data_IF_250858148033
#
_entry.id   IF_250858148033
#
_cell.length_a   1.000
_cell.length_b   1.000
_cell.length_c   1.000
_cell.angle_alpha   90.00
_cell.angle_beta   90.00
_cell.angle_gamma   90.00
#
_symmetry.space_group_name_H-M   'P 1'
#
loop_
_entity.id
_entity.type
_entity.pdbx_description
1 polymer ?
#
# COMPACT_ATOMS: atom_id res chain seq x y z
N UNK A 1 -9.38 8.76 -10.62
CA UNK A 1 -10.67 8.53 -11.58
C UNK A 1 -10.40 9.27 -12.85
N UNK A 2 -10.47 7.95 -13.76
CA UNK A 2 -10.61 8.29 -15.48
C UNK A 2 -11.78 8.72 -15.97
N UNK A 3 -11.38 9.20 -17.27
CA UNK A 3 -12.08 10.07 -17.94
C UNK A 3 -13.45 9.59 -18.10
N UNK A 4 -13.68 8.21 -18.12
CA UNK A 4 -14.98 7.26 -18.39
C UNK A 4 -16.03 7.21 -16.81
N UNK A 5 -14.69 7.72 -15.66
CA UNK A 5 -15.43 6.55 -14.42
C UNK A 5 -16.20 8.10 -13.76
N UNK A 6 -17.32 7.48 -13.37
CA UNK A 6 -18.02 8.28 -12.09
C UNK A 6 -17.80 7.95 -10.78
N UNK A 7 -17.77 9.25 -10.01
CA UNK A 7 -17.78 8.84 -8.58
C UNK A 7 -19.44 9.56 -8.21
N UNK A 8 -20.02 8.21 -7.05
CA UNK A 8 -21.15 8.39 -6.80
C UNK A 8 -20.98 7.81 -5.47
N UNK A 9 -21.57 8.77 -4.77
CA UNK A 9 -21.67 8.72 -3.04
C UNK A 9 -22.92 7.90 -2.62
N UNK A 10 -22.64 6.74 -2.02
CA UNK A 10 -23.30 5.74 -1.32
C UNK A 10 -22.81 5.37 0.06
N UNK A 11 -23.68 4.93 1.23
CA UNK A 11 -23.35 4.03 2.48
C UNK A 11 -24.30 2.86 2.16
N UNK A 12 -23.72 1.49 2.10
CA UNK A 12 -24.20 0.31 2.30
C UNK A 12 -25.07 0.07 3.44
N UNK A 13 -24.82 0.55 4.43
CA UNK A 13 -25.66 0.77 5.89
C UNK A 13 -27.29 1.82 6.05
N UNK A 14 -26.69 2.67 4.74
CA UNK A 14 -28.34 3.16 3.95
C UNK A 14 -28.80 2.90 3.20
N UNK A 15 -29.88 2.13 2.71
CA UNK A 15 -30.67 1.54 1.84
C UNK A 15 -30.60 2.98 1.01
N UNK A 16 -31.43 4.12 1.35
CA UNK A 16 -32.00 5.55 0.84
C UNK A 16 -30.72 5.98 -0.17
N UNK A 17 -29.47 5.55 -0.38
CA UNK A 17 -28.27 6.39 -0.21
C UNK A 17 -28.11 5.32 -1.61
N UNK A 18 -28.21 4.26 -1.50
CA UNK A 18 -28.38 3.11 -2.60
C UNK A 18 -28.65 3.58 -4.04
N UNK A 19 -30.25 3.82 -3.99
CA UNK A 19 -30.47 4.07 -5.07
C UNK A 19 -29.78 4.54 -6.57
N UNK A 20 -29.03 5.89 -6.04
CA UNK A 20 -28.54 6.88 -6.49
C UNK A 20 -27.54 5.89 -7.80
N UNK A 21 -26.78 5.02 -6.94
CA UNK A 21 -25.47 4.31 -7.14
C UNK A 21 -25.93 3.37 -7.89
N UNK A 22 -27.38 2.66 -8.05
CA UNK A 22 -27.29 1.66 -8.91
C UNK A 22 -28.25 1.99 -10.48
N UNK A 23 -28.65 3.35 -10.57
CA UNK A 23 -29.36 3.66 -11.58
C UNK A 23 -28.63 3.72 -12.66
N UNK A 24 -28.78 3.07 -13.59
CA UNK A 24 -27.88 2.54 -15.13
C UNK A 24 -27.45 1.52 -14.60
N UNK A 25 -26.59 0.78 -13.77
CA UNK A 25 -25.66 -0.33 -13.95
C UNK A 25 -26.29 -1.53 -14.46
N UNK A 26 -25.42 -2.21 -15.19
CA UNK A 26 -25.71 -3.56 -15.92
C UNK A 26 -25.27 -4.67 -14.39
N UNK A 27 -23.74 -4.63 -14.12
CA UNK A 27 -23.03 -5.09 -13.51
C UNK A 27 -22.68 -4.42 -12.05
N UNK A 28 -22.86 -5.35 -10.56
CA UNK A 28 -22.27 -4.61 -9.86
C UNK A 28 -21.21 -5.50 -9.11
N UNK A 29 -19.63 -5.22 -8.78
CA UNK A 29 -18.94 -5.54 -8.50
C UNK A 29 -18.88 -5.10 -6.60
N UNK A 30 -18.83 -6.26 -5.91
CA UNK A 30 -19.36 -6.20 -4.58
C UNK A 30 -18.03 -6.29 -3.52
N UNK A 31 -16.97 -5.43 -3.17
CA UNK A 31 -15.95 -5.35 -2.74
C UNK A 31 -15.88 -5.36 -1.32
N UNK A 32 -16.99 -4.43 -0.81
CA UNK A 32 -17.15 -4.30 0.64
C UNK A 32 -16.88 -5.39 1.96
N UNK A 33 -16.32 -4.61 2.64
CA UNK A 33 -15.56 -5.80 3.65
C UNK A 33 -15.57 -4.92 5.01
N UNK A 34 -16.35 -5.36 6.21
CA UNK A 34 -16.02 -4.26 7.52
C UNK A 34 -15.03 -4.54 8.70
N UNK A 35 -14.12 -4.92 8.18
CA UNK A 35 -12.70 -5.67 8.94
C UNK A 35 -12.32 -4.82 10.12
N UNK A 36 -12.04 -3.19 9.03
CA UNK A 36 -11.47 -2.13 10.22
C UNK A 36 -12.62 -1.56 11.65
N UNK A 37 -13.91 -2.24 11.40
CA UNK A 37 -14.91 -1.46 12.91
C UNK A 37 -14.47 -2.38 13.73
N UNK A 38 -14.63 -1.44 14.82
CA UNK A 38 -14.58 -1.47 16.45
C UNK A 38 -15.56 -2.31 16.69
N UNK A 39 -16.53 -2.48 16.32
CA UNK A 39 -17.56 -3.56 16.36
C UNK A 39 -17.80 -4.68 15.67
N UNK A 40 -19.11 -5.67 16.12
CA UNK A 40 -19.43 -6.77 15.55
C UNK A 40 -19.10 -7.17 14.00
N UNK A 41 -18.34 -6.70 12.82
CA UNK A 41 -18.43 -6.90 11.52
C UNK A 41 -19.17 -7.62 11.15
N UNK A 42 -20.13 -8.73 11.58
CA UNK A 42 -20.45 -9.99 10.94
C UNK A 42 -21.83 -9.20 10.80
N UNK A 43 -22.21 -8.65 11.53
CA UNK A 43 -23.37 -8.12 11.55
C UNK A 43 -23.55 -6.62 10.63
N UNK A 44 -22.57 -5.92 10.44
CA UNK A 44 -22.20 -4.96 9.65
C UNK A 44 -22.50 -5.16 7.85
N UNK A 45 -21.58 -6.13 7.95
CA UNK A 45 -21.52 -7.34 6.20
C UNK A 45 -22.82 -7.78 5.96
N UNK A 46 -23.31 -8.22 6.79
CA UNK A 46 -25.17 -8.75 6.80
C UNK A 46 -26.02 -7.43 6.35
N UNK A 47 -26.28 -7.02 7.04
CA UNK A 47 -26.47 -5.67 6.48
C UNK A 47 -26.17 -5.16 5.66
N UNK A 48 -25.07 -4.99 5.26
CA UNK A 48 -24.52 -4.05 3.78
C UNK A 48 -24.83 -5.35 2.93
N UNK A 49 -24.79 -6.47 2.52
CA UNK A 49 -24.69 -7.53 1.75
C UNK A 49 -26.09 -7.67 1.34
N UNK A 50 -26.97 -7.43 2.25
CA UNK A 50 -28.62 -7.38 2.26
C UNK A 50 -29.39 -6.34 1.56
N UNK A 51 -29.09 -5.01 1.60
CA UNK A 51 -29.29 -4.10 1.83
C UNK A 51 -28.63 -3.60 -0.11
N UNK A 52 -27.32 -3.96 -0.49
CA UNK A 52 -26.70 -3.71 -1.83
C UNK A 52 -28.13 -4.85 -2.66
N UNK A 53 -27.85 -5.96 -2.38
CA UNK A 53 -28.68 -7.07 -3.07
C UNK A 53 -30.03 -6.33 -3.54
N UNK A 54 -30.87 -6.09 -2.50
CA UNK A 54 -31.94 -5.20 -2.72
C UNK A 54 -31.85 -4.32 -3.15
N UNK A 55 -31.23 -3.78 -3.48
CA UNK A 55 -30.59 -1.94 -4.05
C UNK A 55 -30.39 -2.50 -5.73
N UNK A 56 -29.51 -3.39 -5.71
CA UNK A 56 -28.96 -3.67 -6.92
C UNK A 56 -30.50 -4.93 -8.07
N UNK A 57 -31.07 -5.48 -7.42
CA UNK A 57 -32.37 -6.29 -7.76
C UNK A 57 -33.42 -5.31 -8.11
N UNK A 58 -33.97 -4.15 -6.99
CA UNK A 58 -34.68 -2.59 -7.23
C UNK A 58 -34.84 -2.17 -8.48
N UNK A 59 -33.45 -1.92 -9.10
CA UNK A 59 -32.52 -1.27 -9.90
C UNK A 59 -32.91 -1.93 -11.17
N UNK A 60 -32.88 -3.42 -11.15
CA UNK A 60 -32.94 -4.31 -12.16
C UNK A 60 -31.49 -4.31 -13.07
N UNK A 61 -30.47 -4.33 -12.00
CA UNK A 61 -28.61 -4.93 -12.21
C UNK A 61 -29.05 -6.38 -12.29
N UNK A 62 -28.24 -6.16 -13.79
CA UNK A 62 -28.10 -8.08 -14.59
C UNK A 62 -27.42 -8.98 -13.52
N UNK A 63 -26.94 -8.42 -13.03
CA UNK A 63 -25.64 -9.49 -12.17
C UNK A 63 -24.57 -8.71 -11.17
N UNK A 64 -24.34 -9.41 -9.88
CA UNK A 64 -23.68 -9.05 -8.69
C UNK A 64 -22.64 -10.06 -9.16
N UNK A 65 -21.26 -9.63 -9.29
CA UNK A 65 -20.05 -10.46 -9.08
C UNK A 65 -19.10 -9.93 -7.83
N UNK A 66 -19.51 -11.35 -6.85
CA UNK A 66 -19.03 -11.22 -5.20
C UNK A 66 -17.56 -11.88 -5.29
N UNK A 67 -16.52 -10.91 -4.71
CA UNK A 67 -15.27 -11.79 -4.47
C UNK A 67 -15.26 -11.97 -2.49
N UNK A 68 -15.43 -13.24 -2.77
CA UNK A 68 -15.66 -14.12 -1.34
C UNK A 68 -14.81 -14.53 -0.87
N UNK A 69 -14.43 -15.32 0.40
CA UNK A 69 -13.38 -16.02 0.83
C UNK A 69 -13.45 -17.87 0.42
N UNK A 70 -12.65 -18.61 0.64
CA UNK A 70 -12.43 -19.56 0.33
C UNK A 70 -12.38 -20.29 1.81
N UNK A 71 -12.48 -21.29 1.68
CA UNK A 71 -13.12 -22.13 3.42
C UNK A 71 -13.64 -23.65 3.00
N UNK A 72 -13.46 -24.30 3.81
CA UNK A 72 -14.59 -25.46 3.57
C UNK A 72 -15.58 -25.13 5.05
N UNK A 73 -16.78 -25.45 3.96
CA UNK A 73 -18.41 -24.80 4.67
C UNK A 73 -18.18 -26.21 6.17
N UNK A 74 -17.64 -27.39 5.73
CA UNK A 74 -17.87 -28.61 6.94
C UNK A 74 -16.88 -28.35 8.17
N UNK A 75 -15.74 -27.34 7.63
CA UNK A 75 -15.02 -27.06 8.77
C UNK A 75 -15.81 -26.05 10.13
N UNK A 76 -15.11 -25.95 10.71
CA UNK A 76 -14.69 -24.93 12.03
C UNK A 76 -14.39 -23.40 11.46
N UNK A 77 -14.79 -22.85 10.74
CA UNK A 77 -14.17 -21.68 9.97
C UNK A 77 -13.82 -20.43 11.25
N UNK A 78 -12.99 -19.98 10.96
CA UNK A 78 -13.01 -18.31 11.89
C UNK A 78 -14.11 -17.27 11.27
N UNK A 79 -14.42 -16.65 12.21
CA UNK A 79 -15.50 -15.84 11.82
C UNK A 79 -15.29 -14.48 11.06
N UNK A 80 -14.01 -14.02 10.34
CA UNK A 80 -13.52 -14.13 9.07
C UNK A 80 -14.12 -14.60 7.99
N UNK A 81 -14.13 -16.01 8.10
CA UNK A 81 -14.49 -16.50 6.91
C UNK A 81 -15.92 -16.65 7.22
N UNK A 82 -16.24 -16.99 7.63
CA UNK A 82 -18.03 -17.22 8.00
C UNK A 82 -18.96 -16.26 7.33
N UNK A 83 -18.43 -15.18 8.08
CA UNK A 83 -19.07 -13.94 7.40
C UNK A 83 -18.76 -13.51 5.93
N UNK A 84 -17.62 -13.75 5.53
CA UNK A 84 -17.17 -14.09 3.91
C UNK A 84 -18.06 -14.62 3.52
N UNK A 85 -18.73 -16.18 3.58
CA UNK A 85 -19.75 -16.78 3.26
C UNK A 85 -20.91 -16.56 3.47
N UNK A 86 -21.35 -16.04 4.30
CA UNK A 86 -22.55 -15.14 4.60
C UNK A 86 -22.65 -14.39 4.06
N UNK A 87 -22.34 -13.15 3.69
CA UNK A 87 -22.35 -12.41 2.50
C UNK A 87 -22.46 -12.97 1.08
N UNK A 88 -22.29 -14.01 0.57
CA UNK A 88 -22.32 -14.46 -0.45
C UNK A 88 -23.97 -15.13 -0.38
N UNK A 89 -23.93 -15.64 0.84
CA UNK A 89 -25.40 -16.42 0.22
C UNK A 89 -26.79 -15.53 0.58
N UNK A 90 -26.21 -13.84 1.55
CA UNK A 90 -27.45 -12.91 1.26
C UNK A 90 -27.82 -12.40 0.01
N UNK A 91 -26.25 -11.97 -0.77
CA UNK A 91 -26.28 -11.78 -1.94
C UNK A 91 -27.09 -12.48 -2.75
N UNK A 92 -26.79 -14.16 -2.30
CA UNK A 92 -27.93 -15.12 -3.45
C UNK A 92 -29.61 -15.23 -3.71
N UNK A 93 -29.52 -14.47 -1.45
CA UNK A 93 -30.94 -15.05 -1.42
C UNK A 93 -31.72 -13.71 -1.82
N UNK A 94 -31.16 -12.53 -2.31
CA UNK A 94 -31.67 -11.51 -2.36
C UNK A 94 -31.77 -10.71 -3.69
N UNK A 95 -30.62 -11.56 -5.01
CA UNK A 95 -30.53 -11.33 -6.13
C UNK A 95 -30.35 -12.43 -6.90
N UNK A 96 -31.01 -12.57 -7.92
CA UNK A 96 -30.83 -14.11 -8.99
C UNK A 96 -29.92 -14.27 -9.89
N UNK A 97 -28.91 -13.60 -9.61
CA UNK A 97 -27.81 -13.80 -10.66
C UNK A 97 -26.68 -12.88 -10.16
N UNK A 98 -26.12 -13.84 -9.31
CA UNK A 98 -24.84 -13.65 -8.52
C UNK A 98 -23.93 -14.82 -8.64
N UNK A 99 -22.39 -14.12 -9.47
CA UNK A 99 -21.19 -15.03 -9.41
C UNK A 99 -20.71 -14.65 -8.35
N UNK A 100 -20.16 -15.79 -7.56
CA UNK A 100 -19.32 -15.48 -6.17
C UNK A 100 -17.99 -16.18 -6.37
N UNK A 101 -16.93 -15.83 -6.51
CA UNK A 101 -15.67 -16.02 -6.19
C UNK A 101 -14.95 -16.21 -5.23
N UNK A 102 -14.40 -17.50 -4.82
CA UNK A 102 -14.32 -17.37 -3.02
C UNK A 102 -12.99 -17.87 -3.73
N UNK A 103 -11.93 -17.44 -3.58
CA UNK A 103 -10.38 -17.16 -3.42
C UNK A 103 -9.58 -17.67 -2.28
N UNK A 104 -8.84 -17.82 -2.54
CA UNK A 104 -7.57 -18.09 -1.40
C UNK A 104 -6.77 -17.16 -1.27
N UNK A 105 -5.52 -17.27 -0.87
CA UNK A 105 -4.62 -16.08 -0.34
C UNK A 105 -4.36 -15.69 -1.72
N UNK A 106 -4.59 -14.36 -1.95
CA UNK A 106 -4.37 -13.54 -3.56
C UNK A 106 -2.51 -13.03 -3.20
N UNK A 107 -2.02 -13.35 -4.08
CA UNK A 107 -0.52 -12.78 -4.19
C UNK A 107 -0.41 -11.48 -5.10
N UNK A 108 -0.30 -10.32 -5.14
CA UNK A 108 -0.31 -8.93 -5.51
C UNK A 108 0.00 -8.18 -4.25
N UNK A 109 0.41 -7.10 -5.12
CA UNK A 109 0.78 -5.15 -4.72
C UNK A 109 -0.99 -4.99 -4.35
N UNK A 110 -0.80 -4.08 -3.09
CA UNK A 110 -2.33 -3.85 -2.47
C UNK A 110 -2.74 -5.56 -1.99
N UNK A 111 -2.73 -6.42 -2.20
CA UNK A 111 -3.45 -7.40 -1.14
C UNK A 111 -2.37 -7.49 0.46
N UNK A 112 -3.53 -7.34 1.24
CA UNK A 112 -3.21 -7.16 2.81
C UNK A 112 -2.25 -8.37 3.22
N UNK A 113 -3.08 -9.90 2.59
CA UNK A 113 -2.04 -11.03 2.81
C UNK A 113 -1.10 -11.29 2.35
N UNK A 114 -0.83 -10.60 1.36
CA UNK A 114 0.47 -10.42 0.45
C UNK A 114 1.59 -9.39 1.56
N UNK A 115 1.00 -8.41 1.87
CA UNK A 115 1.96 -7.33 2.61
C UNK A 115 1.96 -7.83 3.58
N UNK A 116 1.22 -8.90 4.55
CA UNK A 116 2.01 -9.03 5.73
C UNK A 116 2.84 -10.14 5.57
N UNK A 117 2.81 -11.43 4.63
CA UNK A 117 4.13 -11.75 4.19
C UNK A 117 5.13 -11.79 3.89
N UNK A 118 5.11 -10.25 3.20
CA UNK A 118 6.24 -9.52 2.45
C UNK A 118 6.92 -8.88 3.99
N UNK A 119 6.08 -8.29 4.55
CA UNK A 119 6.70 -7.41 6.13
C UNK A 119 7.20 -8.33 6.76
N UNK A 120 6.30 -9.70 7.30
CA UNK A 120 7.29 -10.57 7.97
C UNK A 120 8.64 -10.87 7.80
N UNK A 121 8.62 -11.33 6.14
CA UNK A 121 9.98 -12.03 5.72
C UNK A 121 10.83 -11.02 5.49
N UNK A 122 10.73 -9.52 5.44
CA UNK A 122 11.44 -8.67 4.79
C UNK A 122 12.16 -8.54 5.95
N UNK A 123 11.03 -8.30 7.47
CA UNK A 123 12.06 -7.69 9.04
C UNK A 123 12.51 -9.14 10.23
N UNK A 124 12.23 -9.83 9.91
CA UNK A 124 12.24 -11.29 10.58
C UNK A 124 13.05 -12.13 10.40
N UNK A 125 14.43 -12.17 10.27
CA UNK A 125 15.49 -12.88 10.40
C UNK A 125 15.24 -14.16 10.96
N UNK A 126 15.01 -14.51 12.17
CA UNK A 126 14.25 -15.14 13.11
C UNK A 126 12.71 -15.62 12.77
N UNK A 127 12.10 -16.35 12.48
CA UNK A 127 10.79 -16.52 12.54
C UNK A 127 10.32 -17.18 13.64
N UNK A 128 9.39 -17.31 14.48
CA UNK A 128 8.87 -18.32 15.67
C UNK A 128 7.62 -18.64 14.93
N UNK A 129 7.37 -19.74 14.19
CA UNK A 129 6.30 -20.12 13.37
C UNK A 129 5.47 -21.05 14.00
N UNK A 130 4.18 -20.35 14.87
CA UNK A 130 3.31 -21.79 15.00
C UNK A 130 2.79 -22.41 14.24
N UNK A 131 1.92 -23.22 14.26
CA UNK A 131 1.23 -24.62 13.87
C UNK A 131 0.59 -23.98 12.58
N UNK A 132 -0.02 -22.68 12.66
CA UNK A 132 -1.05 -22.65 10.97
C UNK A 132 0.09 -21.90 10.01
N UNK A 133 1.46 -21.89 9.95
CA UNK A 133 2.46 -22.09 9.15
C UNK A 133 2.34 -22.81 8.42
N UNK A 134 1.90 -24.21 8.74
CA UNK A 134 2.04 -25.18 8.04
C UNK A 134 0.21 -25.46 7.27
N UNK A 135 -0.38 -24.72 7.90
CA UNK A 135 -2.10 -25.05 6.75
C UNK A 135 -1.51 -24.64 5.53
N UNK A 136 -2.18 -25.56 4.95
CA UNK A 136 -2.21 -25.68 3.18
C UNK A 136 -3.08 -24.24 2.38
N UNK A 137 -2.65 -23.48 1.80
CA UNK A 137 -3.28 -22.67 1.01
C UNK A 137 -3.37 -23.01 -0.29
N UNK A 138 -3.97 -22.08 -1.60
CA UNK A 138 -3.78 -22.62 -2.96
C UNK A 138 -3.91 -21.57 -3.25
N UNK A 139 -2.38 -20.20 -3.18
CA UNK A 139 -2.92 -18.99 -3.51
C UNK A 139 -2.84 -18.37 -5.06
N UNK A 140 -3.69 -17.34 -5.01
CA UNK A 140 -4.27 -16.90 -6.58
C UNK A 140 -2.99 -15.68 -7.18
N UNK A 141 -2.56 -15.56 -7.91
CA UNK A 141 -2.16 -13.84 -8.12
C UNK A 141 -3.58 -13.00 -8.27
N UNK A 142 -2.92 -11.86 -7.91
CA UNK A 142 -3.87 -10.73 -8.45
C UNK A 142 -4.30 -10.54 -9.82
N UNK A 143 -3.33 -10.05 -10.46
CA UNK A 143 -3.55 -10.45 -12.24
C UNK A 143 -4.45 -11.16 -12.93
N UNK A 144 -4.49 -12.33 -12.11
CA UNK A 144 -5.30 -13.94 -12.46
C UNK A 144 -6.72 -13.97 -12.20
N UNK A 145 -6.55 -13.39 -10.71
CA UNK A 145 -8.28 -13.26 -10.06
C UNK A 145 -8.84 -11.86 -10.76
N UNK A 146 -7.90 -10.95 -11.18
CA UNK A 146 -8.32 -9.65 -11.77
C UNK A 146 -9.37 -10.06 -13.31
N UNK A 147 -8.31 -11.10 -14.02
CA UNK A 147 -8.64 -11.65 -15.27
C UNK A 147 -9.93 -12.49 -15.07
N UNK A 148 -10.49 -13.29 -13.88
CA UNK A 148 -11.38 -14.54 -13.44
C UNK A 148 -12.54 -13.04 -13.24
N UNK A 149 -12.84 -11.91 -12.46
CA UNK A 149 -13.71 -10.88 -12.42
C UNK A 149 -13.95 -10.20 -13.29
N UNK A 150 -13.06 -9.93 -14.94
CA UNK A 150 -13.32 -9.56 -16.11
C UNK A 150 -14.03 -10.48 -16.65
N UNK A 151 -13.62 -11.79 -16.87
CA UNK A 151 -14.61 -12.69 -17.78
C UNK A 151 -15.69 -12.77 -17.09
N UNK A 152 -16.05 -12.69 -16.05
CA UNK A 152 -17.36 -12.75 -14.93
C UNK A 152 -18.47 -11.58 -15.99
N UNK A 153 -17.91 -11.00 -16.31
CA UNK A 153 -18.71 -9.70 -17.18
C UNK A 153 -19.90 -10.50 -18.04
N UNK A 154 -18.65 -10.89 -18.79
CA UNK A 154 -19.66 -11.24 -20.18
C UNK A 154 -19.97 -12.93 -20.44
N UNK A 155 -20.13 -13.40 -18.97
CA UNK A 155 -20.52 -14.42 -18.40
C UNK A 155 -22.39 -14.72 -19.11
N UNK A 156 -22.76 -16.07 -20.09
CA UNK A 156 -24.09 -15.94 -20.08
C UNK A 156 -24.68 -16.01 -19.11
N UNK A 157 -26.56 -15.86 -19.00
CA UNK A 157 -27.30 -15.67 -17.82
C UNK A 157 -27.45 -17.38 -17.34
N UNK A 158 -27.72 -16.86 -16.07
CA UNK A 158 -27.79 -18.71 -15.40
C UNK A 158 -27.96 -18.42 -14.10
N UNK A 159 -28.16 -19.05 -12.94
CA UNK A 159 -28.65 -19.31 -11.96
C UNK A 159 -27.26 -18.81 -11.12
N UNK A 160 -27.35 -18.53 -9.71
CA UNK A 160 -26.42 -17.91 -8.67
C UNK A 160 -25.42 -18.79 -9.00
N UNK A 161 -24.32 -18.33 -8.98
CA UNK A 161 -22.83 -19.57 -9.30
C UNK A 161 -21.90 -19.39 -8.75
N UNK A 162 -20.92 -20.16 -7.57
CA UNK A 162 -19.97 -20.34 -6.56
C UNK A 162 -19.18 -20.96 -7.59
N UNK A 163 -17.75 -20.24 -7.28
CA UNK A 163 -16.55 -20.54 -8.14
C UNK A 163 -15.31 -20.63 -7.03
N UNK A 164 -14.86 -21.71 -6.82
CA UNK A 164 -13.63 -21.37 -6.26
C UNK A 164 -12.19 -21.21 -7.16
N UNK A 165 -11.40 -20.45 -6.74
CA UNK A 165 -10.40 -20.00 -7.39
C UNK A 165 -8.66 -19.95 -6.22
N UNK A 166 -8.02 -20.57 -6.85
CA UNK A 166 -6.71 -21.00 -6.88
C UNK A 166 -5.87 -20.64 -8.08
N UNK A 167 -4.47 -20.92 -7.33
CA UNK A 167 -3.36 -21.23 -8.38
C UNK A 167 -3.46 -22.57 -8.56
N UNK A 168 -2.30 -23.33 -9.15
CA UNK A 168 -1.79 -24.70 -9.28
C UNK A 168 -1.28 -25.31 -8.26
N UNK A 169 -0.68 -24.66 -7.33
CA UNK A 169 0.02 -24.86 -6.12
C UNK A 169 -0.47 -24.89 -4.85
N UNK A 170 -0.53 -26.22 -4.10
CA UNK A 170 -0.76 -26.40 -2.79
C UNK A 170 0.16 -26.44 -1.70
N UNK A 171 0.62 -25.21 -1.22
CA UNK A 171 1.61 -25.02 -0.75
C UNK A 171 0.90 -24.56 0.82
N UNK A 172 1.88 -24.44 1.89
CA UNK A 172 1.88 -24.18 3.45
C UNK A 172 2.09 -22.57 3.33
N UNK A 173 2.11 -21.49 4.25
CA UNK A 173 2.10 -20.35 4.59
C UNK A 173 3.64 -20.24 4.41
N UNK A 174 4.54 -21.31 5.41
CA UNK A 174 5.71 -21.04 5.39
C UNK A 174 6.44 -21.69 3.99
N UNK A 175 6.05 -22.15 3.35
CA UNK A 175 6.19 -22.23 1.60
C UNK A 175 6.19 -21.11 1.41
N UNK A 176 5.23 -20.40 0.95
CA UNK A 176 4.96 -19.02 0.18
C UNK A 176 5.94 -17.69 1.20
N UNK A 177 6.30 -18.12 2.09
CA UNK A 177 7.22 -17.56 3.16
C UNK A 177 8.75 -17.50 2.82
N UNK A 178 8.78 -18.76 2.31
CA UNK A 178 10.65 -19.25 2.22
C UNK A 178 10.54 -18.67 0.18
N UNK A 179 9.36 -18.69 -0.41
CA UNK A 179 9.53 -18.60 -1.71
C UNK A 179 9.98 -17.10 -2.18
N UNK A 180 9.05 -16.06 -1.15
CA UNK A 180 9.52 -14.92 -1.01
C UNK A 180 10.91 -14.57 -0.56
N UNK A 181 11.10 -15.11 -0.12
CA UNK A 181 12.17 -14.60 1.30
C UNK A 181 13.60 -15.29 -0.28
N UNK A 182 13.55 -16.58 -0.65
CA UNK A 182 14.25 -17.22 -1.91
C UNK A 182 14.79 -15.78 -3.00
N UNK A 183 13.34 -15.20 -3.47
CA UNK A 183 13.03 -14.41 -4.30
C UNK A 183 13.69 -13.10 -4.57
N UNK A 184 13.90 -12.53 -3.24
CA UNK A 184 14.43 -11.56 -2.09
C UNK A 184 15.98 -11.92 -2.10
N UNK A 185 16.58 -12.93 -2.11
CA UNK A 185 17.92 -12.71 -1.47
C UNK A 185 17.64 -13.41 -0.49
N UNK A 186 16.80 -13.21 0.67
CA UNK A 186 17.35 -13.60 1.84
C UNK A 186 16.87 -14.39 2.42
N UNK A 187 17.66 -14.59 3.25
CA UNK A 187 17.85 -15.92 4.49
C UNK A 187 16.87 -15.75 5.75
N UNK A 188 16.29 -16.91 5.89
CA UNK A 188 15.29 -16.83 6.66
C UNK A 188 15.12 -18.26 7.67
N UNK A 189 15.40 -17.84 9.27
CA UNK A 189 15.55 -19.22 9.67
C UNK A 189 13.66 -19.15 10.66
N UNK A 190 13.39 -20.51 10.07
CA UNK A 190 11.81 -20.70 10.50
C UNK A 190 11.85 -21.66 11.82
N UNK A 191 12.09 -21.21 12.91
CA UNK A 191 11.61 -22.23 14.15
C UNK A 191 10.10 -22.57 14.61
N UNK A 192 10.02 -23.71 14.02
CA UNK A 192 8.86 -24.31 14.27
C UNK A 192 7.94 -24.03 15.88
N UNK A 193 7.32 -23.39 16.71
CA UNK A 193 6.13 -24.01 18.17
C UNK A 193 5.07 -24.20 17.84
N UNK A 194 4.74 -24.96 18.98
CA UNK A 194 3.43 -25.41 19.45
C UNK A 194 2.13 -24.86 19.24
N UNK A 195 2.26 -23.42 19.94
CA UNK A 195 1.06 -22.31 19.86
C UNK A 195 1.67 -21.29 20.16
N UNK A 196 1.32 -19.90 19.39
CA UNK A 196 1.98 -19.04 19.87
C UNK A 196 1.01 -18.53 20.81
N UNK A 197 1.34 -17.48 22.08
CA UNK A 197 0.60 -17.12 22.97
C UNK A 197 -0.22 -15.92 22.21
N UNK A 198 -1.35 -15.81 22.58
CA UNK A 198 -2.13 -14.23 22.07
C UNK A 198 -1.25 -13.05 21.89
N UNK A 199 -0.57 -12.98 23.21
CA UNK A 199 0.70 -11.97 23.73
C UNK A 199 1.83 -11.90 22.71
N UNK A 200 2.55 -13.28 22.52
CA UNK A 200 3.59 -13.13 21.56
C UNK A 200 3.24 -12.74 20.06
N UNK A 201 2.34 -13.45 19.66
CA UNK A 201 1.42 -13.09 18.46
C UNK A 201 1.15 -11.42 18.03
N UNK A 202 0.72 -11.16 19.35
CA UNK A 202 0.60 -9.29 19.06
C UNK A 202 1.70 -8.82 19.14
N UNK A 203 2.49 -9.35 19.68
CA UNK A 203 4.52 -8.51 19.95
C UNK A 203 4.62 -8.32 18.21
N UNK A 204 4.71 -9.96 18.09
CA UNK A 204 5.13 -10.33 16.00
C UNK A 204 4.34 -9.43 15.23
N UNK A 205 2.89 -9.12 15.69
CA UNK A 205 2.07 -8.60 14.71
C UNK A 205 2.29 -6.92 14.81
N UNK A 206 2.76 -6.33 15.89
CA UNK A 206 3.31 -5.41 16.59
C UNK A 206 4.72 -4.61 16.19
N UNK A 207 5.60 -5.10 15.76
CA UNK A 207 6.63 -5.34 15.05
C UNK A 207 6.35 -4.82 13.34
N UNK A 208 5.57 -5.32 12.87
CA UNK A 208 5.00 -5.68 11.40
C UNK A 208 4.45 -4.41 10.45
N UNK A 209 3.32 -3.83 11.51
CA UNK A 209 3.20 -2.51 11.37
C UNK A 209 2.26 -2.37 12.26
N UNK A 210 1.31 -1.27 12.57
CA UNK A 210 0.33 -0.59 13.93
C UNK A 210 -0.86 -1.06 12.87
N UNK A 211 -0.91 -0.93 11.86
CA UNK A 211 -2.58 -0.76 10.34
C UNK A 211 -2.81 -2.20 10.52
N UNK A 212 -1.53 -3.35 10.50
CA UNK A 212 -1.86 -4.85 10.78
C UNK A 212 -2.58 -5.18 11.93
N UNK A 213 -1.90 -4.33 12.64
CA UNK A 213 -2.33 -5.11 14.28
C UNK A 213 -3.47 -5.20 14.56
N UNK A 214 -4.87 -4.45 13.85
CA UNK A 214 -6.18 -4.33 14.74
C UNK A 214 -6.48 -5.82 13.58
N UNK A 215 -6.27 -5.37 11.79
CA UNK A 215 -6.84 -5.98 10.85
C UNK A 215 -6.20 -7.48 10.69
N UNK A 216 -5.25 -7.54 10.90
CA UNK A 216 -4.29 -8.79 11.08
C UNK A 216 -4.24 -9.87 11.56
N UNK A 217 -5.23 -9.36 13.09
CA UNK A 217 -4.89 -10.57 13.90
C UNK A 217 -6.70 -11.44 13.46
N UNK A 218 -7.43 -10.83 12.64
CA UNK A 218 -8.45 -11.05 12.30
C UNK A 218 -8.07 -12.33 10.68
N UNK A 219 -7.17 -11.58 10.15
CA UNK A 219 -6.72 -12.27 8.94
C UNK A 219 -5.47 -13.33 9.78
N UNK A 220 -4.76 -13.38 10.29
CA UNK A 220 -3.94 -14.53 11.18
C UNK A 220 -4.68 -15.48 11.95
N UNK A 221 -6.35 -15.36 11.97
CA UNK A 221 -6.91 -16.19 12.43
C UNK A 221 -8.08 -17.24 11.63
N UNK A 222 -8.18 -16.57 10.32
CA UNK A 222 -8.41 -17.01 9.17
C UNK A 222 -7.52 -18.09 8.85
N UNK A 223 -5.72 -17.90 8.88
CA UNK A 223 -4.97 -18.89 8.40
C UNK A 223 -4.62 -20.16 9.02
N UNK A 224 -5.88 -20.30 10.11
CA UNK A 224 -6.03 -21.40 10.69
C UNK A 224 -6.62 -22.36 9.99
N UNK A 225 -7.32 -21.98 9.17
CA UNK A 225 -8.05 -22.59 7.89
C UNK A 225 -7.83 -22.91 7.17
N UNK A 226 -7.43 -24.30 6.33
CA UNK A 226 -7.08 -24.28 4.41
C UNK A 226 -8.08 -23.70 3.76
N UNK A 227 -6.87 -23.29 2.64
CA UNK A 227 -8.19 -22.24 1.81
C UNK A 227 -7.33 -23.27 0.10
N UNK A 228 -8.40 -24.23 0.27
CA UNK A 228 -7.79 -25.21 -0.84
C UNK A 228 -9.28 -25.67 -2.17
N UNK A 229 -8.67 -25.55 -3.20
CA UNK A 229 -10.18 -25.58 -4.47
C UNK A 229 -10.49 -26.97 -3.92
N UNK A 230 -11.94 -26.99 -3.96
CA UNK A 230 -12.24 -28.34 -4.08
C UNK A 230 -12.91 -28.94 -4.81
N UNK A 231 -12.81 -28.09 -6.37
CA UNK A 231 -13.69 -28.52 -7.70
C UNK A 231 -12.50 -27.92 -8.51
N UNK A 232 -13.22 -28.12 -9.76
CA UNK A 232 -12.09 -27.14 -10.99
C UNK A 232 -13.36 -26.54 -11.78
N UNK A 233 -14.16 -26.14 -11.40
CA UNK A 233 -15.54 -25.64 -11.92
C UNK A 233 -15.25 -24.49 -12.23
N UNK A 234 -14.39 -23.78 -11.73
CA UNK A 234 -13.97 -22.50 -12.48
C UNK A 234 -12.65 -22.74 -14.21
N UNK A 235 -12.10 -23.82 -13.49
CA UNK A 235 -10.76 -23.95 -14.87
C UNK A 235 -11.50 -24.42 -15.76
N UNK A 236 -12.95 -25.28 -15.98
CA UNK A 236 -13.60 -25.50 -16.91
C UNK A 236 -14.84 -24.39 -17.66
N UNK A 237 -14.82 -23.19 -16.71
CA UNK A 237 -15.95 -22.55 -16.99
C UNK A 237 -15.16 -21.19 -17.42
N UNK A 238 -14.05 -21.13 -17.17
CA UNK A 238 -13.00 -19.22 -17.59
C UNK A 238 -11.83 -19.63 -18.28
N UNK A 239 -11.54 -18.85 -18.98
CA UNK A 239 -10.23 -19.18 -19.98
C UNK A 239 -9.00 -18.68 -18.89
N UNK A 240 -9.34 -18.13 -18.09
CA UNK A 240 -8.00 -17.86 -17.16
C UNK A 240 -7.38 -19.20 -16.94
N UNK A 241 -5.79 -19.13 -16.84
CA UNK A 241 -4.80 -19.90 -16.50
C UNK A 241 -4.26 -19.42 -15.09
N UNK A 242 -4.48 -20.09 -14.12
CA UNK A 242 -3.71 -19.01 -12.97
C UNK A 242 -2.12 -19.25 -13.04
N UNK A 243 -1.46 -18.58 -12.39
CA UNK A 243 0.22 -18.74 -11.89
C UNK A 243 0.61 -19.03 -11.60
N UNK A 244 1.48 -20.36 -11.65
CA UNK A 244 2.35 -20.68 -10.06
C UNK A 244 2.61 -19.75 -8.90
N UNK A 245 2.87 -20.13 -7.31
CA UNK A 245 3.19 -19.46 -6.76
C UNK A 245 4.17 -18.22 -6.79
N UNK A 246 5.23 -19.30 -7.39
CA UNK A 246 6.58 -18.32 -8.18
C UNK A 246 6.47 -17.45 -9.30
N UNK A 247 5.69 -17.46 -10.00
CA UNK A 247 5.52 -16.49 -10.82
C UNK A 247 4.10 -15.11 -10.30
N UNK A 248 3.66 -16.15 -9.43
CA UNK A 248 2.63 -14.87 -8.83
C UNK A 248 3.41 -13.70 -7.90
N UNK A 249 4.34 -14.75 -7.26
CA UNK A 249 5.34 -13.37 -6.21
C UNK A 249 6.46 -12.78 -7.28
N UNK A 250 6.81 -13.41 -8.10
CA UNK A 250 8.06 -12.96 -9.20
C UNK A 250 7.34 -11.39 -10.17
N UNK A 251 5.95 -11.20 -10.48
CA UNK A 251 5.50 -10.78 -10.83
C UNK A 251 5.01 -9.44 -10.11
N UNK A 252 4.40 -9.87 -8.62
CA UNK A 252 4.15 -8.73 -7.20
C UNK A 252 5.24 -8.00 -7.28
N UNK A 253 6.48 -8.67 -6.89
CA UNK A 253 7.63 -7.84 -6.97
C UNK A 253 7.78 -7.20 -8.19
N UNK A 254 7.58 -7.19 -9.32
CA UNK A 254 8.19 -6.26 -10.26
C UNK A 254 7.31 -5.37 -10.46
N UNK A 255 5.75 -5.44 -10.09
CA UNK A 255 5.00 -4.27 -10.39
C UNK A 255 5.14 -3.62 -8.51
N UNK A 256 5.45 -4.23 -7.70
CA UNK A 256 5.74 -3.46 -6.48
C UNK A 256 6.67 -2.00 -6.88
N UNK A 257 7.67 -1.73 -7.70
CA UNK A 257 8.36 -0.72 -8.09
C UNK A 257 7.70 0.47 -9.11
N UNK A 258 6.51 -0.01 -9.74
CA UNK A 258 5.68 0.49 -10.63
C UNK A 258 4.70 0.99 -10.10
N UNK A 259 3.90 0.42 -9.08
CA UNK A 259 2.00 0.51 -9.17
C UNK A 259 2.10 1.40 -7.93
N UNK A 260 3.32 1.40 -6.70
CA UNK A 260 3.61 2.60 -5.87
C UNK A 260 3.41 4.03 -6.16
N UNK A 261 3.71 4.14 -7.72
CA UNK A 261 3.69 5.92 -8.25
C UNK A 261 2.15 6.20 -8.66
N UNK A 262 1.07 4.89 -8.96
CA UNK A 262 -0.61 5.21 -9.21
C UNK A 262 -1.37 5.15 -8.12
N UNK A 263 -1.02 4.04 -7.36
CA UNK A 263 -1.82 3.57 -6.08
C UNK A 263 -1.74 4.60 -4.86
N UNK A 264 -2.15 5.97 -5.29
CA UNK A 264 -2.48 6.69 -4.04
C UNK A 264 -3.97 6.61 -3.47
N UNK A 265 -4.05 5.57 -1.85
CA UNK A 265 -3.99 6.91 -0.69
C UNK A 265 -6.24 6.95 -0.46
N UNK A 266 -7.02 6.00 -1.23
CA UNK A 266 -8.13 5.99 -0.92
C UNK A 266 -8.31 4.56 -0.20
N UNK A 267 -7.78 3.28 0.15
CA UNK A 267 -8.63 2.41 0.37
C UNK A 267 -7.87 1.90 1.66
N UNK A 268 -6.90 2.91 1.96
CA UNK A 268 -6.35 2.76 3.84
C UNK A 268 -6.70 3.10 4.58
N UNK A 269 -8.00 4.20 3.92
CA UNK A 269 -8.24 5.19 5.19
C UNK A 269 -9.94 4.25 5.29
N UNK A 270 -10.54 3.31 4.66
CA UNK A 270 -11.66 3.01 4.07
C UNK A 270 -11.77 1.75 6.05
N UNK A 271 -10.14 1.03 6.04
CA UNK A 271 -10.01 0.21 6.74
C UNK A 271 -9.20 0.49 8.25
N UNK A 272 -9.29 1.63 8.44
CA UNK A 272 -8.70 2.37 9.86
C UNK A 272 -8.75 3.42 10.30
N UNK A 273 -9.93 3.81 10.82
CA UNK A 273 -10.53 5.04 11.40
C UNK A 273 -9.41 6.18 11.55
N UNK A 274 -9.87 7.21 11.62
CA UNK A 274 -8.82 8.43 11.64
C UNK A 274 -7.76 8.16 12.50
N UNK A 275 -6.68 8.74 11.77
CA UNK A 275 -5.01 8.09 12.16
C UNK A 275 -5.02 9.64 13.09
N UNK A 276 -4.66 9.23 14.39
CA UNK A 276 -4.52 9.69 15.30
C UNK A 276 -2.62 10.98 15.14
N UNK A 277 -3.10 12.06 14.77
CA UNK A 277 -2.08 12.96 15.00
C UNK A 277 -1.00 13.21 16.02
N UNK A 278 0.15 11.99 15.85
CA UNK A 278 1.59 12.37 16.69
C UNK A 278 2.84 11.24 15.62
N UNK A 279 3.32 12.26 15.07
CA UNK A 279 4.48 11.95 14.28
C UNK A 279 4.60 11.00 12.78
N UNK A 280 5.47 11.24 11.92
CA UNK A 280 5.19 11.02 10.15
C UNK A 280 4.70 9.62 9.88
N UNK A 281 3.69 9.39 8.99
CA UNK A 281 2.63 8.67 8.35
C UNK A 281 3.76 7.19 7.91
N UNK A 282 3.56 6.07 8.42
CA UNK A 282 4.00 4.62 7.81
C UNK A 282 3.00 3.99 6.97
N UNK A 283 3.75 3.56 6.05
CA UNK A 283 3.12 3.26 4.17
C UNK A 283 3.71 2.01 4.19
N UNK A 284 3.48 0.99 4.80
CA UNK A 284 4.27 -0.91 4.49
C UNK A 284 5.35 -0.68 5.45
N UNK A 285 6.49 -1.35 4.60
CA UNK A 285 8.04 -1.22 4.73
C UNK A 285 8.27 0.06 4.73
N UNK A 286 8.25 1.06 4.03
CA UNK A 286 8.29 2.26 3.66
C UNK A 286 7.70 3.25 4.85
N UNK A 287 9.37 3.59 5.30
CA UNK A 287 9.13 5.02 6.09
C UNK A 287 8.86 6.50 5.77
N UNK A 288 8.02 7.17 6.00
CA UNK A 288 7.75 8.24 5.69
C UNK A 288 7.82 10.07 6.23
N UNK A 289 8.18 10.58 6.91
CA UNK A 289 9.09 11.81 6.84
C UNK A 289 8.10 13.27 6.42
N UNK A 290 7.08 13.62 6.72
CA UNK A 290 6.54 14.71 6.25
C UNK A 290 5.94 15.86 6.82
N UNK A 291 6.57 17.37 6.25
CA UNK A 291 6.41 18.45 6.61
C UNK A 291 5.83 19.41 6.07
N UNK A 292 4.83 20.53 6.39
CA UNK A 292 4.52 21.32 5.78
C UNK A 292 5.05 22.90 6.31
N UNK A 293 5.07 23.68 5.03
CA UNK A 293 5.23 25.89 5.61
C UNK A 293 4.43 26.16 4.45
N UNK A 294 3.73 27.41 5.10
CA UNK A 294 3.12 27.87 4.63
C UNK A 294 3.90 29.78 4.33
N UNK A 295 4.21 29.95 3.40
CA UNK A 295 4.56 31.19 2.68
C UNK A 295 3.75 31.91 1.73
N UNK A 296 3.54 33.41 2.46
CA UNK A 296 2.81 34.30 1.93
C UNK A 296 3.63 35.02 0.02
N UNK A 297 3.63 34.28 -0.54
CA UNK A 297 4.17 33.86 -1.95
C UNK A 297 3.71 33.25 -3.45
N UNK A 298 3.81 33.40 -4.05
CA UNK A 298 2.81 32.62 -5.44
C UNK A 298 4.14 32.10 -5.45
N UNK A 299 3.73 30.87 -6.81
CA UNK A 299 4.20 28.96 -6.53
C UNK A 299 5.77 29.07 -7.12
N UNK A 300 5.94 30.33 -8.21
CA UNK A 300 7.29 29.97 -8.61
C UNK A 300 8.17 30.31 -7.68
N UNK A 301 8.18 31.84 -7.30
CA UNK A 301 8.67 32.05 -5.78
C UNK A 301 8.84 31.17 -4.41
N UNK A 302 7.92 30.10 -4.33
CA UNK A 302 8.07 29.28 -2.91
C UNK A 302 8.82 28.32 -3.66
N UNK A 303 9.10 27.58 -4.76
CA UNK A 303 9.89 26.65 -5.19
C UNK A 303 11.03 26.98 -6.00
N UNK A 304 11.42 28.70 -6.35
CA UNK A 304 13.08 28.61 -6.01
C UNK A 304 13.90 28.50 -5.83
N UNK A 305 14.04 28.91 -3.84
CA UNK A 305 15.06 27.93 -3.30
C UNK A 305 15.18 26.48 -3.23
N UNK A 306 13.89 25.71 -3.60
CA UNK A 306 14.14 24.54 -3.62
C UNK A 306 14.48 23.85 -5.10
N UNK A 307 14.22 24.91 -6.55
CA UNK A 307 14.85 24.63 -7.21
C UNK A 307 16.82 25.24 -7.59
N UNK A 308 17.00 25.79 -6.00
CA UNK A 308 18.56 25.99 -5.92
C UNK A 308 19.27 25.07 -4.90
N UNK A 309 18.44 24.33 -4.17
CA UNK A 309 18.89 23.54 -3.39
C UNK A 309 20.76 22.17 -4.13
N UNK A 310 21.54 22.63 -3.26
CA UNK A 310 22.67 21.50 -3.55
C UNK A 310 23.94 22.63 -4.11
N UNK A 311 25.03 22.25 -4.29
CA UNK A 311 26.06 23.15 -5.30
C UNK A 311 26.57 23.99 -3.86
N UNK A 312 27.05 25.53 -4.06
CA UNK A 312 27.15 26.27 -3.80
C UNK A 312 25.97 26.89 -2.79
N UNK A 313 24.57 26.50 -2.77
CA UNK A 313 23.61 27.23 -2.23
C UNK A 313 23.80 26.43 -0.71
N UNK A 314 24.07 25.07 -0.63
CA UNK A 314 23.88 24.29 -0.19
C UNK A 314 22.33 23.83 0.34
N UNK A 315 22.28 23.23 1.50
CA UNK A 315 20.99 22.74 2.22
C UNK A 315 20.01 23.32 2.58
N UNK A 316 20.51 24.49 2.68
CA UNK A 316 20.03 25.42 3.42
C UNK A 316 19.49 25.54 5.53
N UNK A 317 20.35 24.35 5.83
CA UNK A 317 20.40 23.50 6.76
C UNK A 317 21.86 23.05 7.53
N UNK A 318 22.78 22.81 7.98
CA UNK A 318 23.43 22.00 8.89
C UNK A 318 24.27 21.51 7.65
N UNK A 319 24.66 22.71 7.01
CA UNK A 319 25.33 21.99 5.22
C UNK A 319 27.00 21.47 6.20
N UNK A 320 27.37 21.06 6.93
CA UNK A 320 27.91 20.55 7.55
C UNK A 320 28.17 18.94 8.07
N UNK A 321 26.93 18.80 8.40
CA UNK A 321 26.37 17.41 8.29
C UNK A 321 26.25 16.79 7.43
N UNK A 322 25.75 17.28 6.53
CA UNK A 322 25.33 16.64 5.00
C UNK A 322 26.96 16.55 3.89
N UNK A 323 28.16 17.14 4.39
CA UNK A 323 29.61 17.06 4.57
C UNK A 323 30.07 15.92 5.17
N UNK A 324 29.67 15.60 6.10
CA UNK A 324 30.68 14.41 6.66
C UNK A 324 29.53 13.51 6.33
N UNK A 325 28.46 13.30 6.30
CA UNK A 325 27.30 12.09 5.73
C UNK A 325 27.98 11.86 4.75
N UNK A 326 28.20 13.02 3.61
CA UNK A 326 29.12 12.33 2.44
C UNK A 326 30.78 11.90 2.64
N UNK A 327 31.52 12.11 3.19
CA UNK A 327 32.83 11.87 3.32
C UNK A 327 32.44 10.36 4.12
N UNK A 328 31.56 9.97 5.12
CA UNK A 328 31.47 8.92 5.47
C UNK A 328 31.21 8.07 4.57
N UNK A 329 30.43 8.53 3.72
CA UNK A 329 29.87 7.60 2.34
C UNK A 329 30.82 7.02 1.45
N UNK A 330 32.01 8.33 1.45
CA UNK A 330 33.15 8.17 0.63
C UNK A 330 33.94 6.49 1.12
N UNK A 331 34.35 6.81 2.56
CA UNK A 331 34.83 5.89 3.07
C UNK A 331 34.08 4.21 3.03
N UNK A 332 33.06 4.12 3.24
CA UNK A 332 31.96 3.12 2.73
C UNK A 332 32.22 2.46 1.42
N UNK A 333 33.00 3.10 0.64
CA UNK A 333 33.33 2.99 -1.20
C UNK A 333 31.67 3.69 -1.76
N UNK A 334 31.05 4.68 -1.36
CA UNK A 334 30.10 5.58 -2.11
C UNK A 334 30.59 6.76 -2.98
N UNK A 335 29.54 7.35 -3.67
CA UNK A 335 29.88 8.47 -4.60
C UNK A 335 30.85 9.59 -3.34
N UNK A 336 30.25 9.78 -2.29
CA UNK A 336 30.48 11.03 -1.54
C UNK A 336 30.15 12.21 -2.02
N UNK A 337 30.52 13.42 -1.39
CA UNK A 337 30.30 14.72 -1.98
C UNK A 337 30.94 14.92 -3.02
N UNK A 338 31.57 14.22 -4.28
CA UNK A 338 32.39 15.01 -5.16
C UNK A 338 31.58 14.68 -6.52
N UNK A 339 30.91 15.29 -7.06
CA UNK A 339 29.38 15.48 -7.65
C UNK A 339 28.51 17.31 -7.60
N UNK A 340 29.38 18.20 -8.25
CA UNK A 340 29.08 19.46 -8.17
C UNK A 340 27.81 19.42 -9.42
N UNK A 341 27.05 20.42 -9.32
CA UNK A 341 25.81 20.44 -10.08
C UNK A 341 26.18 21.32 -11.31
N UNK A 342 25.14 20.86 -12.18
CA UNK A 342 25.34 21.41 -13.53
C UNK A 342 25.43 22.92 -14.14
N UNK A 343 23.94 23.41 -13.14
CA UNK A 343 23.30 24.78 -13.42
C UNK A 343 23.30 25.22 -12.08
N UNK A 344 23.75 26.47 -11.68
CA UNK A 344 22.65 27.03 -9.95
C UNK A 344 21.87 27.28 -10.33
N UNK A 345 20.57 27.67 -11.50
CA UNK A 345 19.15 27.55 -11.59
C UNK A 345 18.39 27.04 -12.34
N UNK A 346 19.43 25.94 -12.92
CA UNK A 346 18.65 24.97 -14.18
C UNK A 346 18.36 23.47 -13.51
N UNK A 347 17.49 22.99 -13.65
CA UNK A 347 17.46 20.96 -12.92
C UNK A 347 16.92 20.38 -13.88
N UNK A 348 17.69 19.29 -14.32
CA UNK A 348 17.22 18.18 -15.07
C UNK A 348 16.87 16.86 -14.64
N UNK A 349 16.07 15.99 -15.14
CA UNK A 349 15.95 14.42 -14.55
C UNK A 349 17.62 14.12 -14.93
N UNK A 350 17.78 13.46 -13.44
CA UNK A 350 19.59 12.75 -13.72
C UNK A 350 20.25 13.68 -13.13
N UNK A 351 20.52 14.64 -13.21
CA UNK A 351 21.31 15.34 -12.71
C UNK A 351 21.23 15.07 -10.91
N UNK A 352 22.81 15.22 -10.99
CA UNK A 352 23.31 14.93 -9.63
C UNK A 352 23.77 16.32 -9.11
N UNK A 353 23.13 15.84 -7.66
CA UNK A 353 23.04 17.34 -6.34
C UNK A 353 23.73 16.57 -5.47
N UNK A 354 25.24 16.85 -5.12
CA UNK A 354 26.00 15.59 -4.18
C UNK A 354 25.71 14.20 -4.29
N UNK A 355 25.19 13.89 -3.15
CA UNK A 355 24.78 12.51 -3.15
C UNK A 355 23.49 11.92 -3.59
N UNK A 356 22.64 12.93 -4.40
CA UNK A 356 21.59 12.65 -4.41
C UNK A 356 21.39 12.94 -5.79
N UNK A 357 20.43 11.95 -6.79
CA UNK A 357 20.24 12.06 -7.82
C UNK A 357 18.75 13.19 -8.70
N UNK A 358 18.29 13.97 -9.54
CA UNK A 358 17.09 14.14 -9.55
C UNK A 358 16.47 13.30 -10.11
N UNK A 359 15.26 12.80 -9.58
CA UNK A 359 14.40 11.62 -10.17
C UNK A 359 13.43 11.91 -10.71
N UNK A 360 12.70 12.96 -10.33
CA UNK A 360 11.60 13.78 -10.89
C UNK A 360 11.58 15.46 -11.01
N UNK A 361 11.39 16.15 -11.77
CA UNK A 361 11.36 17.58 -12.02
C UNK A 361 10.48 18.14 -12.62
N UNK A 362 9.03 18.80 -11.52
CA UNK A 362 8.33 19.50 -13.03
C UNK A 362 8.03 21.13 -11.67
N UNK A 363 8.49 22.19 -12.62
CA UNK A 363 8.40 22.95 -12.23
C UNK A 363 7.37 23.44 -12.33
N UNK A 364 6.59 24.50 -11.32
CA UNK A 364 6.95 25.14 -10.04
C UNK A 364 5.95 24.19 -9.11
N UNK A 365 6.26 22.91 -8.96
CA UNK A 365 4.97 22.33 -8.67
C UNK A 365 5.89 21.06 -7.50
N UNK A 366 7.21 20.18 -8.26
CA UNK A 366 7.61 19.21 -7.71
C UNK A 366 9.09 19.17 -8.21
N UNK A 367 10.31 18.35 -7.11
CA UNK A 367 10.99 18.07 -7.57
C UNK A 367 11.41 16.65 -6.53
N UNK A 368 11.88 15.87 -7.15
CA UNK A 368 11.96 14.50 -6.31
C UNK A 368 13.20 13.97 -6.24
N UNK A 369 14.37 13.68 -5.00
CA UNK A 369 15.61 13.66 -5.68
C UNK A 369 15.44 12.36 -4.87
N UNK A 370 16.43 11.00 -5.13
CA UNK A 370 17.00 9.63 -5.24
C UNK A 370 17.93 9.49 -4.63
N UNK A 371 18.54 9.33 -3.50
CA UNK A 371 20.00 8.73 -2.98
C UNK A 371 20.73 7.69 -3.13
N UNK A 372 21.72 8.08 -3.91
CA UNK A 372 23.21 7.63 -4.62
C UNK A 372 24.05 7.15 -3.44
N UNK A 373 23.51 7.56 -2.20
CA UNK A 373 24.98 6.98 -0.82
C UNK A 373 24.08 6.17 -0.84
N UNK A 374 25.72 5.00 -0.07
CA UNK A 374 25.08 3.96 0.40
C UNK A 374 24.35 4.14 1.51
N UNK A 375 23.24 3.35 1.85
CA UNK A 375 22.22 3.12 2.65
C UNK A 375 22.09 1.73 2.93
N UNK A 376 21.67 1.25 3.93
CA UNK A 376 21.07 -0.46 4.23
C UNK A 376 19.40 0.11 3.54
N UNK A 377 18.87 0.40 2.69
CA UNK A 377 17.81 0.85 1.86
C UNK A 377 17.77 2.14 0.74
N UNK A 378 16.84 1.85 0.40
CA UNK A 378 16.42 3.15 -0.63
C UNK A 378 15.65 4.60 -0.13
N UNK A 379 16.13 5.68 -0.60
CA UNK A 379 15.95 6.72 0.44
C UNK A 379 15.44 8.04 -0.88
N UNK A 380 14.45 8.95 -0.49
CA UNK A 380 13.77 9.81 -1.79
C UNK A 380 13.80 10.72 -0.74
N UNK A 381 13.94 12.34 -1.23
CA UNK A 381 13.83 13.80 -0.43
C UNK A 381 12.97 14.17 -1.76
N UNK A 382 11.47 14.66 -1.12
CA UNK A 382 10.61 15.34 -2.47
C UNK A 382 10.44 16.28 -1.67
N UNK A 383 10.11 17.10 -2.87
CA UNK A 383 9.85 18.75 -2.38
C UNK A 383 8.56 18.97 -3.47
N UNK A 384 7.21 19.46 -2.90
CA UNK A 384 5.98 19.71 -3.42
C UNK A 384 5.86 20.98 -2.89
N UNK A 385 4.86 21.71 -3.71
CA UNK A 385 4.86 23.26 -3.88
C UNK A 385 3.40 23.19 -4.28
N UNK A 386 2.33 23.65 -3.86
CA UNK A 386 0.95 23.94 -3.94
C UNK A 386 -0.06 25.39 -3.16
N UNK A 387 -0.69 25.92 -3.94
CA UNK A 387 -1.12 27.17 -3.43
C UNK A 387 -1.33 27.79 -4.79
N UNK A 388 -1.82 29.35 -4.33
CA UNK A 388 -2.32 30.06 -5.22
C UNK A 388 -1.27 31.08 -5.46
N UNK A 389 -2.15 32.39 -6.18
CA UNK A 389 -1.25 33.33 -6.53
C UNK A 389 -0.91 34.07 -5.66
N UNK A 390 -0.99 34.33 -4.35
CA UNK A 390 -0.75 35.24 -2.81
C UNK A 390 0.24 34.43 -1.63
N UNK A 391 -0.66 33.16 -2.28
CA UNK A 391 0.27 32.14 -0.61
C UNK A 391 0.27 30.53 -1.62
N UNK A 392 1.38 30.11 -0.82
CA UNK A 392 2.06 28.44 -1.44
C UNK A 392 2.46 27.65 0.11
N UNK A 393 1.70 26.67 0.14
CA UNK A 393 2.18 25.55 0.60
C UNK A 393 3.45 24.65 0.62
N UNK A 394 4.63 24.30 0.98
CA UNK A 394 5.80 23.85 0.76
C UNK A 394 6.06 22.69 1.44
N UNK A 395 5.56 21.32 1.24
CA UNK A 395 5.48 19.82 1.64
C UNK A 395 6.80 19.56 1.41
N UNK A 396 7.63 19.19 2.26
CA UNK A 396 8.81 18.72 2.55
C UNK A 396 8.77 17.13 2.37
N UNK A 397 9.04 15.92 1.77
CA UNK A 397 8.82 14.40 2.74
C UNK A 397 10.06 13.59 2.23
N UNK A 398 10.90 13.28 3.51
CA UNK A 398 11.78 12.09 3.14
C UNK A 398 10.76 11.02 3.48
N UNK A 399 11.35 10.27 2.27
CA UNK A 399 11.04 8.45 2.17
C UNK A 399 11.67 7.83 1.94
N UNK A 400 12.11 6.55 2.92
CA UNK A 400 12.72 5.89 3.35
C UNK A 400 12.33 4.11 2.79
N UNK A 401 13.00 3.41 2.11
CA UNK A 401 12.74 1.76 2.15
C UNK A 401 13.84 1.31 2.86
N UNK A 402 13.47 0.85 4.21
CA UNK A 402 14.61 -0.04 5.43
C UNK A 402 14.92 -1.21 4.11
N UNK A 403 16.13 -1.97 4.24
CA UNK A 403 16.69 -2.85 4.09
C UNK A 403 16.59 -4.30 5.06
N UNK A 404 15.51 -4.16 5.69
CA UNK A 404 15.32 -5.41 6.43
C UNK A 404 15.75 -4.73 7.82
N UNK A 405 16.53 -5.49 9.21
CA UNK A 405 16.55 -4.65 10.38
C UNK A 405 17.76 -3.22 10.30
N UNK A 406 18.68 -3.69 9.81
CA UNK A 406 19.84 -2.78 9.85
C UNK A 406 19.19 -1.57 8.77
N UNK A 407 18.68 -1.58 7.82
CA UNK A 407 17.72 -0.76 7.61
C UNK A 407 16.75 0.21 8.52
N UNK A 408 16.26 -0.48 9.77
CA UNK A 408 15.22 -0.04 10.32
C UNK A 408 16.00 0.85 11.77
N UNK A 409 16.73 0.13 11.98
CA UNK A 409 18.04 0.49 12.60
C UNK A 409 18.81 1.95 12.44
N UNK A 410 19.13 1.72 11.37
CA UNK A 410 19.71 2.90 10.87
C UNK A 410 18.94 4.18 10.90
N UNK A 411 17.53 3.89 10.32
CA UNK A 411 16.28 5.33 9.96
C UNK A 411 16.06 5.34 11.49
N UNK A 412 15.88 4.59 12.86
CA UNK A 412 15.35 5.30 13.98
C UNK A 412 16.37 5.33 14.65
N UNK A 413 17.66 5.30 14.30
CA UNK A 413 19.29 5.85 15.16
C UNK A 413 19.46 7.54 14.31
N UNK A 414 19.42 7.69 13.32
CA UNK A 414 18.94 9.11 12.68
C UNK A 414 18.41 9.71 12.71
N UNK A 415 17.02 9.14 13.11
CA UNK A 415 15.58 9.57 12.98
C UNK A 415 15.65 11.18 14.07
N UNK A 416 16.25 11.22 15.78
CA UNK A 416 16.22 12.36 15.68
C UNK A 416 17.29 13.45 15.10
N UNK A 417 18.14 13.26 14.75
CA UNK A 417 18.87 13.85 14.24
C UNK A 417 18.05 14.42 12.39
N UNK A 418 17.02 13.84 11.72
CA UNK A 418 16.30 14.18 10.29
C UNK A 418 15.80 14.88 11.22
N UNK A 419 14.85 14.61 12.66
CA UNK A 419 13.92 16.03 12.97
C UNK A 419 14.59 17.18 12.54
N UNK A 420 15.56 17.23 13.46
CA UNK A 420 16.46 19.07 13.40
C UNK A 420 16.88 19.28 12.01
N UNK A 421 17.35 18.06 11.22
CA UNK A 421 17.72 18.84 10.17
C UNK A 421 16.50 19.09 8.84
N UNK A 422 15.59 18.30 9.03
CA UNK A 422 14.82 18.44 7.54
C UNK A 422 13.81 19.46 8.19
N UNK A 423 13.55 19.90 9.54
CA UNK A 423 13.19 21.20 10.48
C UNK A 423 13.55 22.39 10.08
N UNK A 424 14.87 22.68 10.26
CA UNK A 424 15.48 23.55 9.76
C UNK A 424 15.60 24.07 8.17
N UNK A 425 15.97 22.57 7.54
CA UNK A 425 16.10 23.42 6.36
C UNK A 425 14.49 23.44 5.58
N UNK A 426 13.41 22.95 6.01
CA UNK A 426 11.83 23.70 5.94
C UNK A 426 12.13 24.87 5.69
N UNK A 427 12.10 25.40 7.19
CA UNK A 427 12.19 26.76 7.51
C UNK A 427 12.86 27.82 6.93
N UNK A 428 14.27 26.89 6.54
CA UNK A 428 15.28 27.72 6.27
C UNK A 428 15.10 28.07 4.30
N UNK A 429 14.16 27.20 3.75
CA UNK A 429 13.54 27.17 2.38
C UNK A 429 12.73 27.94 2.29
N UNK A 430 11.47 28.23 3.30
CA UNK A 430 11.00 29.35 3.43
C UNK A 430 10.74 30.39 3.64
N UNK A 431 11.94 31.01 4.28
CA UNK A 431 12.39 32.10 4.70
C UNK A 431 13.28 32.61 3.35
N UNK A 432 13.46 31.77 2.77
CA UNK A 432 14.68 32.36 1.73
C UNK A 432 13.71 32.39 0.30
N UNK A 433 12.16 31.72 0.24
CA UNK A 433 10.91 31.92 -0.51
C UNK A 433 10.33 33.63 -0.64
N UNK A 434 10.37 33.93 0.76
CA UNK A 434 10.13 35.34 1.64
C UNK A 434 11.13 36.19 1.49
N UNK A 435 12.44 36.05 1.83
CA UNK A 435 13.19 37.28 1.03
C UNK A 435 13.17 37.82 -0.63
N UNK A 436 13.01 37.17 -0.95
CA UNK A 436 13.52 37.01 -2.80
C UNK A 436 12.01 38.28 -3.14
N UNK A 437 10.61 37.82 -2.55
CA UNK A 437 9.82 39.03 -2.34
C UNK A 437 10.34 40.72 -2.23
N UNK A 438 10.72 40.90 -0.85
CA UNK A 438 11.24 42.20 -0.49
C UNK A 438 12.26 42.53 -1.59
N UNK A 439 12.63 41.66 -2.22
CA UNK A 439 13.94 42.61 -3.41
C UNK A 439 13.11 42.77 -4.74
N UNK A 440 12.16 41.91 -5.15
CA UNK A 440 11.39 42.67 -6.12
C UNK A 440 10.42 43.97 -5.78
N UNK A 441 9.75 44.25 -4.85
CA UNK A 441 8.88 45.22 -4.27
C UNK A 441 9.90 46.25 -3.92
N UNK A 442 11.26 46.21 -4.21
CA UNK A 442 12.08 47.44 -3.76
C UNK A 442 12.50 48.53 -5.09
N UNK A 443 12.60 47.27 -5.83
CA UNK A 443 13.15 47.68 -7.30
C UNK A 443 11.04 48.17 -8.37
N UNK A 444 10.64 47.60 -7.67
CA UNK A 444 9.32 48.28 -8.52
C UNK A 444 8.70 50.09 -7.33
#
# INVERSE_FOLDING_TARGET
VGSTTETVAGDVLDPASLTSAMHGVDTAYYFVHSMGADRDFEEQDRIAATNFAQAASAAGVRRIIYLGGLGDPDESLSKHLRSRQETGDLLRNHHPQVVEFRASIVIGSGSLSFEMIRALVERLPVMICPRWVRVRAQPIAVEDLLAYLLEAIDRPDGPSQIYEIGGPDQVSYGQIMHEYARQRGLRRWMIPVPVLTPYLSSLWLGLVTPLYARVGRKLVESLRNPTLVANDLALRTFSVRPRCVREAIARALVNEDREFAETRWSDALSAGGPPRTWGGARFGSRLVDSRTATVDVPLDQAFAPIRRIGGRTGWYYADWLWSLRGFLDLLCGGVGVRRGRRDPDDLRVGDALDFWRVELYEPPHRLRLNAEMKLPGRAWLEFEVSGDERRSTIRQTAIFDPLGLTGLLYWYGIYPLHQCVFAGMLRNVARAARSQNVLQRRER
#
